data_IF_659656217494
#
_entry.id   IF_659656217494
#
_cell.length_a   1.000
_cell.length_b   1.000
_cell.length_c   1.000
_cell.angle_alpha   90.00
_cell.angle_beta   90.00
_cell.angle_gamma   90.00
#
_symmetry.space_group_name_H-M   'P 1'
#
loop_
_entity.id
_entity.type
_entity.pdbx_description
1 polymer ?
#
# COMPACT_ATOMS: atom_id res chain seq x y z
N UNK A 1 -53.33 5.53 49.55
CA UNK A 1 -54.64 5.39 49.50
C UNK A 1 -54.81 6.57 48.19
N UNK A 2 -54.47 5.96 47.08
CA UNK A 2 -55.94 5.14 46.32
C UNK A 2 -57.38 6.72 45.64
N UNK A 3 -56.76 6.40 44.39
CA UNK A 3 -57.58 6.63 43.58
C UNK A 3 -58.56 8.05 42.94
N UNK A 4 -58.58 8.50 42.06
CA UNK A 4 -59.35 8.04 41.16
C UNK A 4 -59.30 8.85 39.51
N UNK A 5 -58.41 8.98 38.51
CA UNK A 5 -59.35 9.43 37.09
C UNK A 5 -60.06 8.72 36.29
N UNK A 6 -60.99 9.76 35.52
CA UNK A 6 -61.41 8.99 34.61
C UNK A 6 -61.69 8.76 33.62
N UNK A 7 -61.95 7.80 32.43
CA UNK A 7 -62.45 7.83 31.09
C UNK A 7 -61.93 8.68 29.97
N UNK A 8 -61.01 8.12 29.31
CA UNK A 8 -61.73 7.07 28.19
C UNK A 8 -62.28 8.41 26.54
N UNK A 9 -61.72 7.69 25.50
CA UNK A 9 -62.15 6.78 24.23
C UNK A 9 -61.67 6.94 23.28
N UNK A 10 -60.86 5.74 23.05
CA UNK A 10 -59.95 5.19 22.25
C UNK A 10 -61.16 4.96 20.57
N UNK A 11 -60.76 4.99 19.08
CA UNK A 11 -61.24 4.54 18.26
C UNK A 11 -60.59 3.65 17.44
N UNK A 12 -61.09 2.47 17.32
CA UNK A 12 -60.19 1.37 16.90
C UNK A 12 -61.51 0.76 15.25
N UNK A 13 -60.74 0.78 14.45
CA UNK A 13 -61.81 0.49 13.33
C UNK A 13 -60.71 -0.68 12.34
N UNK A 14 -61.22 -1.84 12.63
CA UNK A 14 -60.69 -3.23 11.78
C UNK A 14 -61.60 -3.18 10.29
N UNK A 15 -61.09 -3.15 9.17
CA UNK A 15 -61.22 -3.74 8.05
C UNK A 15 -60.64 -4.94 7.78
N UNK A 16 -60.95 -6.29 7.38
CA UNK A 16 -60.39 -7.55 6.93
C UNK A 16 -60.99 -7.81 5.46
N UNK A 17 -60.78 -8.18 4.75
CA UNK A 17 -60.72 -8.57 2.93
C UNK A 17 -59.83 -9.53 2.46
N UNK A 18 -60.63 -10.41 2.11
CA UNK A 18 -59.93 -11.40 1.47
C UNK A 18 -60.03 -11.60 0.40
N UNK A 19 -59.23 -12.09 -0.97
CA UNK A 19 -59.08 -12.40 -2.10
C UNK A 19 -57.68 -13.05 -2.45
N UNK A 20 -57.60 -13.95 -2.83
CA UNK A 20 -56.86 -15.02 -3.83
C UNK A 20 -57.47 -15.65 -4.85
N UNK A 21 -56.65 -16.21 -6.39
CA UNK A 21 -55.21 -15.95 -6.52
C UNK A 21 -55.27 -16.13 -7.96
N UNK A 22 -54.18 -15.33 -8.63
CA UNK A 22 -54.02 -15.50 -9.92
C UNK A 22 -52.37 -15.68 -10.40
N UNK A 23 -51.60 -16.94 -10.92
CA UNK A 23 -50.97 -16.92 -11.88
C UNK A 23 -50.55 -16.36 -13.08
N UNK A 24 -49.32 -15.89 -13.06
CA UNK A 24 -48.70 -15.89 -14.54
C UNK A 24 -47.38 -15.12 -14.48
N UNK A 25 -46.07 -15.39 -15.37
CA UNK A 25 -45.18 -14.67 -15.79
C UNK A 25 -43.90 -15.01 -14.82
N UNK A 26 -42.53 -15.41 -15.40
CA UNK A 26 -41.60 -15.56 -15.74
C UNK A 26 -41.12 -14.64 -16.53
N UNK A 27 -39.93 -13.57 -15.74
CA UNK A 27 -39.20 -12.89 -16.66
C UNK A 27 -37.65 -12.55 -15.65
N UNK A 28 -36.47 -13.34 -15.78
CA UNK A 28 -35.48 -12.87 -15.67
C UNK A 28 -34.87 -11.46 -15.90
N UNK A 29 -34.39 -10.65 -15.12
CA UNK A 29 -33.32 -9.88 -15.76
C UNK A 29 -32.05 -10.28 -15.78
N UNK A 30 -31.55 -10.14 -17.46
CA UNK A 30 -30.42 -10.32 -17.31
C UNK A 30 -29.58 -9.53 -17.22
N UNK A 31 -27.81 -10.27 -17.00
CA UNK A 31 -26.33 -9.85 -16.67
C UNK A 31 -26.37 -9.13 -17.73
N UNK A 32 -25.79 -8.01 -17.51
CA UNK A 32 -25.15 -7.13 -18.25
C UNK A 32 -23.81 -8.00 -18.88
N UNK A 33 -23.77 -8.10 -20.27
CA UNK A 33 -22.75 -8.47 -21.31
C UNK A 33 -21.43 -7.34 -21.02
N UNK A 34 -20.59 -8.01 -20.83
CA UNK A 34 -18.94 -7.07 -20.80
C UNK A 34 -18.69 -7.64 -22.39
N UNK A 35 -17.66 -7.04 -23.00
CA UNK A 35 -17.87 -7.45 -24.15
C UNK A 35 -16.29 -7.38 -23.83
N UNK A 36 -15.96 -9.30 -24.18
CA UNK A 36 -14.30 -9.30 -24.71
C UNK A 36 -13.41 -7.87 -25.93
N UNK A 37 -12.60 -7.49 -25.76
CA UNK A 37 -11.44 -7.32 -26.66
C UNK A 37 -9.79 -7.93 -25.46
N UNK A 38 -9.48 -9.00 -26.46
CA UNK A 38 -9.26 -9.11 -27.71
C UNK A 38 -7.83 -9.64 -27.67
N UNK A 39 -7.27 -10.49 -27.95
CA UNK A 39 -5.88 -11.18 -28.24
C UNK A 39 -4.92 -10.64 -28.77
N UNK A 40 -3.34 -10.06 -28.21
CA UNK A 40 -2.37 -9.86 -29.28
C UNK A 40 -1.12 -9.77 -28.41
N UNK A 41 -0.70 -10.72 -28.28
CA UNK A 41 1.52 -10.63 -28.70
C UNK A 41 1.36 -10.71 -30.06
N UNK A 42 2.26 -10.10 -30.57
CA UNK A 42 3.84 -10.62 -30.72
C UNK A 42 5.27 -9.73 -30.78
N UNK A 43 6.26 -10.09 -30.26
CA UNK A 43 7.49 -9.41 -30.63
C UNK A 43 8.49 -9.02 -30.00
N UNK A 44 9.93 -10.17 -29.84
CA UNK A 44 11.01 -9.57 -29.77
C UNK A 44 11.75 -8.66 -30.59
N UNK A 45 12.60 -8.17 -30.48
CA UNK A 45 14.19 -8.12 -31.05
C UNK A 45 15.08 -9.17 -30.22
N UNK A 46 16.04 -9.76 -31.19
CA UNK A 46 17.20 -10.43 -31.05
C UNK A 46 17.92 -9.18 -31.36
N UNK A 47 19.17 -9.19 -31.02
CA UNK A 47 21.00 -8.55 -30.95
C UNK A 47 21.62 -9.67 -30.80
N UNK A 48 22.03 -10.17 -31.71
CA UNK A 48 23.54 -10.72 -31.40
C UNK A 48 24.48 -9.74 -31.75
N UNK A 49 25.42 -9.98 -30.73
CA UNK A 49 26.68 -9.44 -30.89
C UNK A 49 27.86 -10.29 -30.61
N UNK A 50 28.28 -11.69 -31.24
CA UNK A 50 29.42 -12.18 -30.87
C UNK A 50 30.45 -11.25 -30.62
N UNK A 51 31.54 -11.40 -29.46
CA UNK A 51 33.05 -10.99 -29.57
C UNK A 51 33.52 -11.51 -28.72
N UNK A 52 34.32 -12.51 -28.71
CA UNK A 52 35.40 -13.52 -28.02
C UNK A 52 36.51 -12.55 -28.16
N UNK A 53 37.52 -12.77 -27.31
CA UNK A 53 39.01 -12.36 -27.09
C UNK A 53 39.63 -11.99 -25.68
N UNK A 54 40.12 -13.03 -24.98
CA UNK A 54 41.40 -13.03 -24.04
C UNK A 54 42.71 -13.33 -24.63
N UNK A 55 43.59 -13.43 -24.03
CA UNK A 55 44.63 -12.60 -23.15
C UNK A 55 45.89 -12.10 -23.61
N UNK A 56 46.81 -11.53 -22.99
CA UNK A 56 47.65 -12.60 -22.53
C UNK A 56 48.34 -12.37 -21.28
N UNK A 57 48.59 -13.06 -20.21
CA UNK A 57 49.96 -13.52 -19.55
C UNK A 57 51.30 -12.84 -19.21
N UNK A 58 51.08 -12.43 -17.60
CA UNK A 58 52.15 -13.03 -16.91
C UNK A 58 53.60 -12.28 -16.97
N UNK A 59 53.95 -11.11 -16.46
CA UNK A 59 55.25 -11.56 -15.65
C UNK A 59 55.80 -10.92 -14.51
N UNK A 60 55.97 -11.62 -13.33
CA UNK A 60 57.34 -10.84 -12.81
C UNK A 60 57.02 -9.94 -11.27
N UNK A 61 56.44 -10.51 -10.07
CA UNK A 61 56.62 -9.44 -8.72
C UNK A 61 58.53 -9.57 -8.25
N UNK A 62 58.76 -8.48 -8.05
CA UNK A 62 59.58 -8.22 -6.83
C UNK A 62 59.31 -7.49 -5.57
N UNK A 63 59.56 -7.85 -4.26
CA UNK A 63 59.38 -7.51 -3.57
C UNK A 63 59.34 -6.48 -2.41
N UNK A 64 58.15 -6.65 -1.49
CA UNK A 64 57.85 -5.03 -0.88
C UNK A 64 59.28 -4.45 0.46
N UNK A 65 59.97 -4.08 0.33
CA UNK A 65 60.28 -3.29 1.73
C UNK A 65 58.53 -2.62 2.52
N UNK A 66 58.35 -3.34 3.67
CA UNK A 66 57.69 -2.90 5.02
C UNK A 66 57.36 -1.15 5.05
N UNK A 67 56.45 -0.75 4.77
CA UNK A 67 55.99 0.58 5.59
C UNK A 67 54.49 0.03 5.91
N UNK A 68 54.67 0.08 7.17
CA UNK A 68 52.57 0.25 7.87
C UNK A 68 51.89 1.09 7.40
N UNK A 69 50.54 0.87 7.48
CA UNK A 69 49.75 1.21 6.49
C UNK A 69 49.01 3.08 7.01
N UNK A 70 49.31 3.86 6.96
CA UNK A 70 48.57 4.99 8.03
C UNK A 70 46.75 4.30 7.75
N UNK A 71 46.06 5.33 8.89
CA UNK A 71 45.09 4.87 9.24
C UNK A 71 43.93 5.54 7.91
N UNK A 72 43.25 4.68 7.31
CA UNK A 72 41.95 5.39 6.34
C UNK A 72 41.23 5.75 7.32
N UNK A 73 40.83 6.76 7.53
CA UNK A 73 39.79 7.24 7.72
C UNK A 73 38.40 7.09 7.04
N UNK A 74 37.51 6.67 7.12
CA UNK A 74 36.55 6.36 6.39
C UNK A 74 36.08 7.68 5.94
N UNK A 75 36.24 7.97 5.02
CA UNK A 75 35.61 9.36 4.23
C UNK A 75 34.15 8.88 3.48
N UNK A 76 33.17 9.14 4.09
CA UNK A 76 31.76 9.74 3.71
C UNK A 76 32.50 10.66 2.07
N UNK A 77 31.36 10.32 0.69
CA UNK A 77 31.84 11.20 0.17
C UNK A 77 30.87 12.01 0.24
N UNK A 78 31.68 13.28 0.34
CA UNK A 78 31.57 14.75 0.44
C UNK A 78 30.56 15.39 0.10
N UNK A 79 29.80 14.88 -0.19
CA UNK A 79 28.54 16.00 -1.33
C UNK A 79 28.86 17.42 -1.32
N UNK A 80 29.38 17.72 -2.91
CA UNK A 80 29.67 19.49 -2.93
C UNK A 80 27.63 19.94 -2.86
N UNK A 81 27.93 20.70 -1.56
CA UNK A 81 26.38 21.19 -1.00
C UNK A 81 26.00 22.23 -2.19
N UNK A 82 25.66 22.09 -3.10
CA UNK A 82 23.91 22.94 -3.88
C UNK A 82 23.88 24.09 -3.53
N UNK A 83 23.89 25.19 -4.09
CA UNK A 83 23.52 26.42 -3.39
C UNK A 83 22.58 26.23 -2.72
N UNK A 84 22.42 26.25 -1.10
CA UNK A 84 21.50 26.34 0.13
C UNK A 84 20.83 27.42 0.01
N UNK A 85 19.46 27.46 -0.57
CA UNK A 85 18.86 28.92 -0.07
C UNK A 85 18.47 29.35 1.12
N UNK A 86 18.45 29.99 1.32
CA UNK A 86 18.62 30.20 2.71
C UNK A 86 17.14 30.16 3.47
N UNK A 87 17.34 29.24 5.09
CA UNK A 87 15.78 29.16 5.42
C UNK A 87 14.68 28.05 5.01
N UNK A 88 15.63 27.23 4.13
CA UNK A 88 14.83 25.59 3.42
C UNK A 88 15.76 24.88 4.50
N UNK A 89 14.76 23.70 4.61
CA UNK A 89 15.10 22.40 5.76
C UNK A 89 15.77 21.51 4.70
N UNK A 90 16.68 21.21 4.37
CA UNK A 90 17.20 20.18 3.82
C UNK A 90 16.17 18.74 3.77
N UNK A 91 16.10 17.90 2.66
CA UNK A 91 14.97 17.05 2.29
C UNK A 91 15.91 16.50 0.76
N UNK A 92 15.34 14.73 0.99
CA UNK A 92 16.03 13.88 -0.03
C UNK A 92 14.51 12.84 0.09
N UNK A 93 15.10 12.30 -1.42
CA UNK A 93 14.65 11.01 -1.37
C UNK A 93 14.97 9.27 -1.04
N UNK A 94 15.08 8.69 0.13
CA UNK A 94 15.40 7.79 0.00
C UNK A 94 14.18 6.14 0.18
N UNK A 95 14.98 5.60 -0.33
CA UNK A 95 13.78 4.23 -0.76
C UNK A 95 12.54 4.38 -1.24
N UNK A 96 12.32 5.71 -1.82
CA UNK A 96 11.05 5.72 -2.73
C UNK A 96 10.34 6.56 -1.48
N UNK A 97 11.23 7.23 -0.68
CA UNK A 97 10.26 8.02 0.76
C UNK A 97 10.64 9.15 0.91
N UNK A 98 10.12 10.23 1.11
CA UNK A 98 10.81 11.59 1.78
C UNK A 98 11.15 11.12 2.78
N UNK A 99 12.18 12.20 3.16
CA UNK A 99 13.15 12.15 4.32
C UNK A 99 13.76 13.68 4.41
N UNK A 100 14.09 14.12 5.64
CA UNK A 100 13.65 13.54 7.10
C UNK A 100 12.17 13.25 7.42
N UNK A 101 12.59 12.13 8.06
CA UNK A 101 10.34 12.07 8.35
C UNK A 101 9.92 13.28 8.93
N UNK A 102 10.21 14.33 9.80
CA UNK A 102 9.73 15.66 9.76
C UNK A 102 8.91 16.37 8.78
N UNK A 103 9.59 16.01 7.55
CA UNK A 103 8.96 16.21 6.07
C UNK A 103 7.59 15.47 5.87
N UNK A 104 7.78 14.56 6.02
CA UNK A 104 6.76 13.75 5.62
C UNK A 104 5.24 13.95 7.00
N UNK A 105 5.87 14.53 8.12
CA UNK A 105 4.71 14.65 8.67
C UNK A 105 4.42 16.53 8.58
N UNK A 106 5.19 17.31 8.14
CA UNK A 106 4.15 18.38 7.87
C UNK A 106 3.64 18.26 6.37
N UNK A 107 4.21 17.37 5.44
CA UNK A 107 2.70 16.95 4.22
C UNK A 107 1.62 16.54 5.11
N UNK A 108 1.18 15.72 5.82
CA UNK A 108 0.23 15.48 6.66
C UNK A 108 -0.55 16.63 7.35
N UNK A 109 0.44 17.73 8.01
CA UNK A 109 -0.43 19.01 8.76
C UNK A 109 -0.59 20.26 7.70
N UNK A 110 -0.16 19.54 5.82
CA UNK A 110 -0.87 20.59 5.00
C UNK A 110 -1.38 19.95 4.17
N UNK A 111 -1.81 18.75 4.33
CA UNK A 111 -2.84 18.05 3.58
C UNK A 111 -3.95 18.55 4.66
N UNK A 112 -3.81 18.40 5.94
CA UNK A 112 -5.27 18.60 6.97
C UNK A 112 -5.63 19.97 6.84
N UNK A 113 -4.67 20.90 6.78
CA UNK A 113 -4.95 22.35 6.62
C UNK A 113 -5.75 22.81 5.43
N UNK A 114 -5.61 21.99 4.25
CA UNK A 114 -6.00 22.49 3.29
C UNK A 114 -6.87 21.67 2.76
N UNK A 115 -7.49 21.09 3.01
CA UNK A 115 -8.52 19.81 2.62
C UNK A 115 -9.71 20.73 2.04
N UNK A 116 -10.04 20.35 0.75
CA UNK A 116 -10.82 21.47 0.39
C UNK A 116 -12.22 21.33 0.15
N UNK A 117 -12.91 20.13 0.51
CA UNK A 117 -13.68 19.67 0.75
C UNK A 117 -14.16 18.19 1.23
N UNK A 118 -15.02 17.77 1.20
CA UNK A 118 -15.72 16.55 2.03
C UNK A 118 -14.90 15.12 1.09
N UNK A 119 -13.61 14.71 1.21
CA UNK A 119 -12.64 14.21 0.10
C UNK A 119 -11.80 12.94 1.12
N UNK A 120 -12.20 11.66 0.99
CA UNK A 120 -11.31 11.08 1.60
C UNK A 120 -10.23 9.92 0.55
N UNK A 121 -10.50 10.67 -0.53
CA UNK A 121 -9.44 10.01 -1.69
C UNK A 121 -8.13 11.38 -2.29
N UNK A 122 -7.11 11.59 -1.92
CA UNK A 122 -6.00 12.02 -2.76
C UNK A 122 -6.58 12.51 -4.00
N UNK A 123 -6.59 11.55 -5.33
CA UNK A 123 -7.28 11.83 -5.92
C UNK A 123 -8.39 12.83 -6.74
N UNK A 124 -9.07 12.87 -5.81
CA UNK A 124 -9.99 14.00 -5.43
C UNK A 124 -9.74 15.25 -5.58
N UNK A 125 -8.62 16.04 -4.93
CA UNK A 125 -8.06 17.08 -4.92
C UNK A 125 -7.98 17.49 -6.50
N UNK A 126 -8.14 18.75 -6.71
CA UNK A 126 -8.19 19.55 -7.84
C UNK A 126 -6.57 19.70 -7.92
N UNK A 127 -6.27 19.30 -9.19
CA UNK A 127 -4.61 19.48 -9.61
C UNK A 127 -4.49 21.07 -8.94
N UNK A 128 -5.06 21.96 -9.29
CA UNK A 128 -4.19 23.49 -8.74
C UNK A 128 -4.19 23.21 -7.32
N UNK A 129 -5.00 22.41 -6.78
CA UNK A 129 -5.11 22.44 -4.68
C UNK A 129 -3.36 21.68 -4.98
N UNK A 130 -3.05 20.35 -5.16
CA UNK A 130 -2.59 19.84 -5.00
C UNK A 130 -0.61 20.53 -5.71
N UNK A 131 -0.68 21.07 -6.80
CA UNK A 131 0.23 22.37 -6.70
C UNK A 131 0.30 22.76 -5.63
N UNK A 132 -0.43 23.59 -5.42
CA UNK A 132 -0.36 24.84 -4.31
C UNK A 132 0.45 23.96 -3.23
N UNK A 133 0.11 22.64 -2.66
CA UNK A 133 0.17 22.36 -1.47
C UNK A 133 1.80 21.73 -1.70
N UNK A 134 1.95 21.18 -2.80
CA UNK A 134 3.38 21.33 -3.19
C UNK A 134 4.06 22.49 -3.07
N UNK A 135 3.88 23.62 -3.78
CA UNK A 135 4.92 24.44 -3.65
C UNK A 135 4.91 25.07 -2.22
N UNK A 136 3.86 25.07 -1.16
CA UNK A 136 4.09 25.41 -0.23
C UNK A 136 4.83 24.39 0.59
N UNK A 137 5.03 23.43 0.02
CA UNK A 137 6.05 22.37 0.66
C UNK A 137 7.56 22.72 0.33
N UNK A 138 7.96 23.03 -1.14
CA UNK A 138 8.95 23.55 -1.55
C UNK A 138 9.46 24.85 -1.25
N UNK A 139 8.58 25.56 -0.48
CA UNK A 139 9.05 27.04 0.20
C UNK A 139 9.39 26.51 1.26
N UNK A 140 9.38 25.03 2.09
CA UNK A 140 9.56 25.19 3.42
C UNK A 140 10.83 24.26 3.29
N UNK A 141 11.22 23.09 2.18
CA UNK A 141 12.25 21.92 2.08
C UNK A 141 12.76 22.00 0.63
N UNK A 142 13.91 22.24 0.90
CA UNK A 142 14.59 22.24 -0.14
C UNK A 142 15.16 20.37 -0.49
N UNK A 143 15.11 20.42 -1.78
CA UNK A 143 15.98 18.79 -2.48
C UNK A 143 16.90 19.48 -2.98
N UNK A 144 18.19 18.86 -2.23
CA UNK A 144 19.61 18.87 -2.46
C UNK A 144 20.23 19.57 -4.08
N UNK A 145 19.48 18.54 -5.03
CA UNK A 145 19.68 18.44 -6.32
C UNK A 145 18.19 19.16 -7.28
N UNK A 146 18.38 19.97 -8.05
CA UNK A 146 16.80 20.33 -8.74
C UNK A 146 16.50 19.32 -9.65
N UNK A 147 17.46 18.47 -10.39
CA UNK A 147 17.09 17.11 -11.32
C UNK A 147 15.99 16.33 -10.26
N UNK A 148 16.17 16.49 -8.93
CA UNK A 148 15.10 14.92 -8.35
C UNK A 148 13.52 16.09 -8.15
N UNK A 149 13.63 17.02 -8.52
CA UNK A 149 12.14 17.31 -8.76
C UNK A 149 11.33 16.90 -8.71
N UNK A 150 11.01 16.53 -10.63
CA UNK A 150 10.17 15.69 -10.61
C UNK A 150 9.61 14.06 -10.21
N UNK A 151 11.10 13.91 -9.73
CA UNK A 151 10.81 11.96 -8.66
C UNK A 151 10.54 12.35 -7.27
N UNK A 152 10.88 14.03 -7.27
CA UNK A 152 10.39 14.37 -5.57
C UNK A 152 8.61 14.66 -5.47
N UNK A 153 8.13 15.52 -6.64
CA UNK A 153 6.63 15.36 -6.79
C UNK A 153 6.16 14.19 -6.97
N UNK A 154 6.57 12.70 -7.75
CA UNK A 154 6.02 11.86 -7.44
C UNK A 154 5.99 11.15 -5.79
N UNK A 155 6.96 11.26 -5.75
CA UNK A 155 7.46 10.62 -3.90
C UNK A 155 6.50 11.37 -3.25
N UNK A 156 6.41 12.57 -3.30
CA UNK A 156 5.51 13.95 -2.59
C UNK A 156 4.06 13.36 -2.77
N UNK A 157 3.00 13.34 -4.17
CA UNK A 157 2.16 12.50 -3.95
C UNK A 157 1.40 11.46 -3.22
N UNK A 158 2.73 10.19 -3.79
CA UNK A 158 2.09 9.23 -3.03
C UNK A 158 2.65 8.98 -1.58
N UNK A 159 2.89 10.19 -0.62
CA UNK A 159 3.10 10.33 1.14
C UNK A 159 1.97 10.79 0.99
N UNK A 160 1.52 12.11 0.73
CA UNK A 160 0.49 12.63 0.74
C UNK A 160 -0.95 11.65 0.81
N UNK A 161 -0.98 11.37 -0.63
CA UNK A 161 -1.94 9.94 -0.58
C UNK A 161 -2.09 8.64 0.75
N UNK A 162 -0.80 8.13 0.97
CA UNK A 162 -1.04 7.47 1.83
C UNK A 162 -1.18 7.67 3.25
N UNK A 163 -0.82 9.37 3.51
CA UNK A 163 -1.01 9.75 4.86
C UNK A 163 -2.69 10.26 4.85
N UNK A 164 -2.95 10.95 4.01
CA UNK A 164 -4.68 11.23 3.78
C UNK A 164 -5.27 9.78 4.21
N UNK A 165 -5.05 8.84 3.47
CA UNK A 165 -5.30 7.47 4.02
C UNK A 165 -5.61 6.70 5.14
N UNK A 166 -4.27 7.16 6.18
CA UNK A 166 -4.33 6.52 7.21
C UNK A 166 -5.28 7.75 7.91
N UNK A 167 -4.64 9.21 7.54
CA UNK A 167 -5.51 9.66 8.82
C UNK A 167 -7.20 9.22 8.75
N UNK A 168 -7.81 9.10 7.82
CA UNK A 168 -9.20 9.20 7.71
C UNK A 168 -9.76 7.58 8.41
N UNK A 169 -8.69 6.76 7.65
CA UNK A 169 -8.79 5.23 8.95
C UNK A 169 -8.93 5.66 10.48
N UNK A 170 -7.90 6.14 10.97
CA UNK A 170 -7.35 6.67 12.50
C UNK A 170 -8.82 7.14 12.93
N UNK A 171 -9.34 8.33 11.74
CA UNK A 171 -10.71 9.08 12.84
C UNK A 171 -12.00 7.88 12.46
N UNK A 172 -12.19 7.12 11.76
CA UNK A 172 -13.48 6.37 11.38
C UNK A 172 -13.03 5.17 12.48
N UNK A 173 -11.71 4.57 12.76
CA UNK A 173 -11.31 3.40 13.68
C UNK A 173 -11.85 4.15 15.24
N UNK A 174 -11.22 5.45 15.14
CA UNK A 174 -11.34 6.14 16.81
C UNK A 174 -13.23 6.38 16.65
N UNK A 175 -14.01 7.16 15.70
CA UNK A 175 -15.19 7.44 16.19
C UNK A 175 -15.94 6.10 16.34
N UNK A 176 -15.83 4.64 15.47
CA UNK A 176 -16.55 3.71 15.97
C UNK A 176 -16.07 2.88 17.36
N UNK A 177 -14.99 3.22 17.89
CA UNK A 177 -13.75 2.83 19.32
C UNK A 177 -14.81 3.75 19.98
N UNK A 178 -15.41 4.92 20.05
CA UNK A 178 -15.62 5.63 21.08
C UNK A 178 -17.47 5.66 20.61
N UNK A 179 -17.70 5.11 19.72
CA UNK A 179 -19.42 5.17 19.85
C UNK A 179 -19.86 3.56 20.45
N UNK A 180 -18.90 2.47 19.31
CA UNK A 180 -19.27 1.16 19.75
C UNK A 180 -20.19 0.42 18.71
N UNK A 181 -20.29 1.60 17.70
CA UNK A 181 -21.31 1.46 16.37
C UNK A 181 -19.99 1.32 15.15
N UNK A 182 -20.48 0.32 14.35
CA UNK A 182 -19.87 -0.15 13.11
C UNK A 182 -20.40 1.32 12.00
N UNK A 183 -21.92 1.40 12.18
CA UNK A 183 -22.83 2.50 11.44
C UNK A 183 -22.26 3.76 11.49
N UNK A 184 -21.79 4.72 10.06
CA UNK A 184 -21.45 5.43 9.90
C UNK A 184 -22.08 7.09 10.53
N UNK A 185 -23.03 6.55 10.17
CA UNK A 185 -23.97 7.82 10.80
C UNK A 185 -23.65 8.07 12.22
N UNK A 186 -23.30 6.90 12.76
CA UNK A 186 -23.20 7.08 14.54
C UNK A 186 -21.47 8.04 14.67
N UNK A 187 -20.88 8.42 13.95
CA UNK A 187 -19.53 8.85 13.68
C UNK A 187 -19.80 10.23 13.62
N UNK A 188 -20.77 10.94 13.05
CA UNK A 188 -20.56 12.41 13.00
C UNK A 188 -20.33 13.40 13.90
N UNK A 189 -20.50 12.86 15.03
CA UNK A 189 -19.94 14.00 16.44
C UNK A 189 -18.97 13.15 16.61
N UNK A 190 -18.30 12.58 16.70
CA UNK A 190 -16.47 11.86 16.91
C UNK A 190 -15.82 12.08 15.61
N UNK A 191 -15.79 13.11 14.85
CA UNK A 191 -15.46 13.77 13.95
C UNK A 191 -13.59 14.09 14.41
N UNK A 192 -12.78 14.15 13.74
CA UNK A 192 -11.09 14.32 13.97
C UNK A 192 -11.20 15.96 14.15
N UNK A 193 -10.53 16.41 14.84
CA UNK A 193 -10.34 17.93 15.28
C UNK A 193 -9.84 18.83 14.35
N UNK A 194 -9.03 17.83 13.15
CA UNK A 194 -8.27 18.53 11.73
C UNK A 194 -9.17 18.50 10.77
N UNK A 195 -10.51 17.78 11.12
CA UNK A 195 -11.35 18.40 9.24
C UNK A 195 -12.86 18.97 9.95
N UNK A 196 -13.16 19.91 9.49
CA UNK A 196 -14.59 20.60 9.68
C UNK A 196 -15.84 19.56 9.87
N UNK A 197 -16.61 19.74 10.69
CA UNK A 197 -17.70 19.14 10.97
C UNK A 197 -18.83 18.66 9.81
N UNK A 198 -18.49 19.70 8.87
CA UNK A 198 -19.78 19.74 7.86
C UNK A 198 -19.18 18.97 6.39
N UNK A 199 -17.49 18.84 6.61
CA UNK A 199 -17.14 17.66 6.09
C UNK A 199 -16.72 16.27 6.09
N UNK A 200 -16.90 15.95 7.84
CA UNK A 200 -17.06 14.63 8.04
C UNK A 200 -18.43 14.21 8.48
N UNK A 201 -19.49 14.93 8.21
CA UNK A 201 -20.42 14.75 8.11
C UNK A 201 -21.02 14.00 6.79
N UNK A 202 -20.77 14.95 5.76
CA UNK A 202 -20.82 14.62 4.35
C UNK A 202 -19.96 13.06 3.84
N UNK A 203 -18.62 12.97 4.59
CA UNK A 203 -18.00 12.02 4.47
C UNK A 203 -18.55 10.82 5.33
N UNK A 204 -18.89 10.41 6.24
CA UNK A 204 -20.12 9.97 7.17
C UNK A 204 -21.22 9.27 6.64
N UNK A 205 -22.38 10.07 5.65
CA UNK A 205 -23.11 9.82 5.44
C UNK A 205 -22.71 9.32 3.69
N UNK A 206 -22.02 9.53 2.96
CA UNK A 206 -21.35 9.29 1.83
C UNK A 206 -20.87 7.04 2.25
N UNK A 207 -20.15 7.29 3.26
CA UNK A 207 -19.96 5.77 3.85
C UNK A 207 -21.11 4.55 4.22
N UNK A 208 -21.96 5.33 4.62
CA UNK A 208 -23.33 4.98 5.21
C UNK A 208 -23.91 4.47 3.90
N UNK A 209 -23.91 5.35 2.71
CA UNK A 209 -24.49 4.79 1.57
C UNK A 209 -24.25 3.28 1.17
N UNK A 210 -25.34 3.16 0.71
CA UNK A 210 -25.69 1.50 -0.01
C UNK A 210 -24.55 1.29 -0.52
N UNK A 211 -24.29 1.67 -1.60
CA UNK A 211 -23.36 1.51 -2.73
C UNK A 211 -21.69 1.30 -1.82
N UNK A 212 -21.38 1.93 -0.96
CA UNK A 212 -20.07 2.41 -0.58
C UNK A 212 -19.70 0.84 0.51
N UNK A 213 -20.95 0.65 1.69
CA UNK A 213 -21.29 -0.67 2.46
C UNK A 213 -21.12 -1.97 1.20
N UNK A 214 -21.47 -1.94 0.34
CA UNK A 214 -21.59 -3.14 -1.29
C UNK A 214 -20.45 -3.24 -1.43
N UNK A 215 -19.72 -2.25 -2.28
CA UNK A 215 -18.41 -2.07 -2.17
C UNK A 215 -17.44 -2.71 -1.29
N UNK A 216 -17.69 -1.86 0.35
CA UNK A 216 -16.97 -2.82 0.91
C UNK A 216 -16.75 -4.01 1.72
N UNK A 217 -17.91 -4.44 1.68
CA UNK A 217 -18.04 -5.84 1.76
C UNK A 217 -17.86 -7.10 0.88
N UNK A 218 -18.41 -6.18 -0.08
CA UNK A 218 -17.44 -7.38 -1.57
C UNK A 218 -15.90 -7.49 -1.69
N UNK A 219 -15.43 -6.22 -1.08
CA UNK A 219 -14.21 -6.15 -0.78
C UNK A 219 -13.53 -7.18 0.41
N UNK A 220 -14.52 -7.60 0.98
CA UNK A 220 -14.16 -8.04 2.12
C UNK A 220 -14.30 -9.55 1.79
N UNK A 221 -15.52 -9.98 1.38
CA UNK A 221 -15.84 -11.09 0.73
C UNK A 221 -14.63 -11.28 -0.32
N UNK A 222 -13.88 -10.70 -1.31
CA UNK A 222 -13.24 -10.81 -2.21
C UNK A 222 -11.41 -11.38 -1.44
N UNK A 223 -11.50 -10.64 -0.32
CA UNK A 223 -10.23 -11.08 0.83
C UNK A 223 -10.43 -12.16 1.04
N UNK A 224 -12.04 -13.03 1.68
CA UNK A 224 -12.11 -14.68 2.17
C UNK A 224 -12.14 -15.23 1.28
N UNK A 225 -12.71 -15.12 0.10
CA UNK A 225 -12.62 -16.34 -0.92
C UNK A 225 -11.80 -16.69 -1.22
N UNK A 226 -10.83 -16.16 -1.17
CA UNK A 226 -9.10 -17.06 -1.60
C UNK A 226 -8.61 -17.45 0.43
N UNK A 227 -9.11 -18.60 0.25
CA UNK A 227 -8.96 -19.66 1.78
C UNK A 227 -7.47 -20.11 1.41
N UNK A 228 -7.17 -20.55 -0.04
CA UNK A 228 -5.68 -20.92 0.12
C UNK A 228 -4.61 -19.88 -0.62
N UNK A 229 -4.35 -18.90 -0.02
CA UNK A 229 -4.00 -17.71 0.12
C UNK A 229 -2.01 -18.10 -0.15
N UNK A 230 -1.37 -17.75 -0.96
CA UNK A 230 0.12 -17.54 -0.44
C UNK A 230 0.35 -16.92 0.04
N UNK A 231 0.21 -16.89 1.87
CA UNK A 231 0.52 -15.83 3.08
C UNK A 231 1.91 -16.05 2.82
N UNK A 232 2.29 -14.52 2.88
CA UNK A 232 3.68 -14.26 3.22
C UNK A 232 3.85 -13.89 4.51
N UNK A 233 5.04 -14.10 5.18
CA UNK A 233 5.08 -13.31 6.66
C UNK A 233 6.40 -12.37 6.40
N UNK A 234 6.64 -11.48 5.51
CA UNK A 234 7.44 -10.40 5.21
C UNK A 234 6.79 -9.19 5.60
N UNK A 235 5.44 -9.47 6.20
CA UNK A 235 5.06 -8.05 6.16
C UNK A 235 5.19 -6.68 5.38
N UNK A 236 5.63 -5.41 5.70
CA UNK A 236 6.03 -4.76 4.93
C UNK A 236 7.37 -4.46 3.84
N UNK A 237 7.88 -5.67 4.68
CA UNK A 237 9.58 -5.64 4.09
C UNK A 237 9.69 -6.02 2.57
N UNK A 238 10.19 -5.80 1.40
CA UNK A 238 10.00 -6.16 0.63
C UNK A 238 11.04 -7.35 0.37
N UNK A 239 10.53 -8.45 -0.68
CA UNK A 239 11.50 -9.65 -1.26
C UNK A 239 12.51 -9.06 -1.25
N UNK A 240 13.23 -7.98 -2.52
CA UNK A 240 14.60 -7.69 -2.34
C UNK A 240 15.04 -7.18 -1.57
N UNK A 241 14.24 -6.29 -0.05
CA UNK A 241 15.20 -6.70 1.45
C UNK A 241 15.52 -7.48 1.83
N UNK A 242 14.73 -8.48 2.18
CA UNK A 242 14.98 -9.76 2.46
C UNK A 242 15.87 -10.92 1.91
N UNK A 243 16.28 -10.39 0.03
CA UNK A 243 17.36 -11.43 -0.40
C UNK A 243 18.74 -10.14 0.11
N UNK A 244 18.60 -9.00 0.20
CA UNK A 244 19.73 -8.22 0.45
C UNK A 244 20.44 -8.67 1.93
N UNK A 245 19.33 -8.92 3.00
CA UNK A 245 19.90 -9.00 4.30
C UNK A 245 20.36 -10.78 4.46
N UNK A 246 19.71 -11.86 3.25
CA UNK A 246 20.18 -13.59 3.28
C UNK A 246 21.51 -13.07 2.49
N UNK A 247 21.87 -11.90 1.08
CA UNK A 247 22.77 -11.93 0.73
C UNK A 247 24.28 -11.61 1.93
N UNK A 248 23.49 -11.15 2.88
CA UNK A 248 24.32 -10.47 3.82
C UNK A 248 24.88 -11.54 4.52
N UNK A 249 23.70 -12.29 5.54
CA UNK A 249 23.85 -13.25 6.20
C UNK A 249 24.36 -14.51 5.49
N UNK A 250 24.55 -14.98 4.83
CA UNK A 250 25.41 -16.05 4.00
C UNK A 250 26.27 -15.98 3.14
N UNK A 251 26.71 -14.62 2.91
CA UNK A 251 27.70 -13.38 2.53
C UNK A 251 28.14 -14.42 0.95
N UNK A 252 26.88 -14.86 -0.02
CA UNK A 252 26.62 -15.46 -1.06
C UNK A 252 25.09 -15.17 -1.78
N UNK A 253 24.69 -14.85 -2.78
CA UNK A 253 23.45 -14.93 -3.42
C UNK A 253 22.29 -15.97 -2.53
N UNK A 254 21.53 -15.85 -2.06
CA UNK A 254 20.63 -16.63 -1.54
C UNK A 254 19.60 -17.22 -2.51
N UNK A 255 19.04 -18.33 -2.65
CA UNK A 255 18.67 -19.79 -3.79
C UNK A 255 17.43 -18.75 -3.42
N UNK A 256 16.95 -19.06 -4.45
CA UNK A 256 14.82 -18.76 -4.31
C UNK A 256 14.02 -19.38 -3.20
N UNK A 257 14.65 -21.21 -2.74
CA UNK A 257 14.01 -21.50 -1.71
C UNK A 257 14.49 -20.85 -0.27
N UNK A 258 15.68 -20.68 -0.64
CA UNK A 258 16.37 -20.32 0.98
C UNK A 258 15.15 -18.84 1.82
N UNK A 259 15.08 -18.04 -0.05
CA UNK A 259 14.43 -16.56 0.45
C UNK A 259 12.69 -16.71 0.61
N UNK A 260 12.09 -18.11 -0.15
CA UNK A 260 10.92 -18.37 -0.45
C UNK A 260 10.76 -19.08 1.16
N UNK A 261 11.69 -19.70 1.90
CA UNK A 261 11.64 -20.37 3.11
C UNK A 261 11.23 -19.07 4.43
N UNK A 262 12.33 -18.12 3.88
CA UNK A 262 12.02 -16.59 4.85
C UNK A 262 11.00 -15.58 4.96
N UNK A 263 10.24 -16.37 3.80
CA UNK A 263 8.93 -15.11 3.40
C UNK A 263 7.71 -16.03 3.59
N UNK A 264 7.72 -17.09 4.16
CA UNK A 264 6.83 -18.30 4.01
C UNK A 264 6.50 -19.47 4.87
N UNK A 265 7.27 -18.82 5.70
CA UNK A 265 7.70 -20.19 7.35
C UNK A 265 7.36 -18.90 8.12
N UNK A 266 6.38 -19.38 9.39
CA UNK A 266 6.27 -19.08 10.50
C UNK A 266 7.74 -18.85 11.43
N UNK A 267 7.92 -17.59 11.57
CA UNK A 267 8.86 -17.34 12.55
C UNK A 267 9.09 -18.24 13.81
N UNK A 268 10.70 -19.06 13.47
CA UNK A 268 11.13 -20.21 14.91
C UNK A 268 9.89 -21.38 14.71
N UNK A 269 9.88 -21.80 13.47
CA UNK A 269 9.38 -22.62 13.13
C UNK A 269 9.64 -23.06 11.45
N UNK A 270 9.55 -24.51 10.95
CA UNK A 270 9.44 -25.17 9.97
C UNK A 270 8.40 -25.13 9.13
N UNK A 271 7.71 -24.75 9.64
CA UNK A 271 6.17 -24.86 9.18
C UNK A 271 5.74 -24.08 8.08
N UNK A 272 5.02 -24.09 7.31
CA UNK A 272 4.61 -23.13 6.15
C UNK A 272 3.05 -22.34 6.73
N UNK A 273 3.11 -21.04 6.00
CA UNK A 273 1.74 -20.50 6.61
C UNK A 273 0.98 -20.59 6.06
N UNK A 274 0.88 -21.09 4.97
CA UNK A 274 -0.34 -21.52 3.71
C UNK A 274 0.10 -22.98 3.69
N UNK A 275 -1.09 -23.94 2.81
CA UNK A 275 -0.77 -25.52 2.10
C UNK A 275 -0.33 -24.73 1.36
N UNK A 276 -0.80 -23.91 -0.01
CA UNK A 276 -0.52 -23.26 -1.00
C UNK A 276 0.83 -23.17 -1.12
N UNK A 277 1.50 -22.27 0.09
CA UNK A 277 2.87 -22.01 0.36
C UNK A 277 3.61 -23.13 -0.16
N UNK A 278 3.26 -24.59 1.07
CA UNK A 278 3.88 -25.75 1.37
C UNK A 278 4.46 -26.03 0.08
N UNK A 279 2.81 -26.62 -0.60
CA UNK A 279 2.82 -26.91 -2.34
C UNK A 279 3.64 -26.28 -3.00
N UNK A 280 3.57 -25.39 -3.33
CA UNK A 280 4.67 -24.37 -4.22
C UNK A 280 6.51 -24.84 -3.84
N UNK A 281 6.76 -24.79 -2.78
CA UNK A 281 7.64 -25.38 -2.34
C UNK A 281 8.03 -26.93 -2.53
N UNK A 282 7.25 -27.91 -2.25
CA UNK A 282 7.40 -29.26 -3.05
C UNK A 282 7.38 -29.41 -3.86
N UNK A 283 6.97 -28.10 -5.08
CA UNK A 283 6.48 -28.15 -6.76
C UNK A 283 7.85 -27.73 -7.25
N UNK A 284 8.11 -26.74 -6.57
CA UNK A 284 10.17 -26.19 -6.63
C UNK A 284 11.01 -27.41 -6.92
N UNK A 285 10.68 -28.05 -5.97
CA UNK A 285 11.62 -28.91 -5.29
C UNK A 285 11.88 -30.20 -5.81
N UNK A 286 10.68 -30.50 -6.37
CA UNK A 286 9.92 -31.93 -7.69
C UNK A 286 11.07 -31.71 -8.75
N UNK A 287 10.33 -30.56 -9.12
CA UNK A 287 11.08 -29.82 -10.42
C UNK A 287 12.31 -29.23 -10.65
N UNK A 288 12.76 -29.08 -9.80
CA UNK A 288 14.27 -28.97 -9.54
C UNK A 288 15.29 -30.49 -9.64
N UNK A 289 14.37 -31.22 -8.78
CA UNK A 289 15.31 -32.65 -8.93
C UNK A 289 15.16 -33.30 -10.12
N UNK A 290 13.89 -33.25 -10.63
CA UNK A 290 14.04 -33.86 -12.26
C UNK A 290 14.74 -33.12 -13.17
N UNK A 291 14.85 -31.56 -13.05
CA UNK A 291 15.73 -30.96 -14.81
C UNK A 291 17.29 -31.43 -13.69
N UNK A 292 17.68 -31.65 -12.59
CA UNK A 292 19.37 -31.79 -12.28
C UNK A 292 19.16 -33.68 -12.58
N UNK A 293 18.29 -34.23 -12.24
CA UNK A 293 18.41 -35.73 -13.14
C UNK A 293 18.58 -36.03 -14.32
N UNK A 294 17.50 -34.98 -15.06
CA UNK A 294 17.78 -35.16 -16.88
C UNK A 294 19.21 -34.84 -17.71
N UNK A 295 20.25 -34.00 -16.91
CA UNK A 295 21.28 -33.81 -16.88
C UNK A 295 21.20 -33.01 -18.22
N UNK A 296 21.79 -32.17 -18.94
CA UNK A 296 22.26 -31.39 -19.52
C UNK A 296 23.38 -30.18 -18.93
N UNK A 297 25.04 -29.84 -19.23
CA UNK A 297 25.52 -29.13 -18.86
C UNK A 297 25.39 -28.16 -19.45
#
# INVERSE_FOLDING_TARGET
MVRGGQSRTVSTSVGQGSATPSTTGSASPSAPVVPATGTASPSTPVVHATGTASPPSTRAVPPYPSSSPPEVESQHPVVEEGPQLPGRQPCWISEGKIDPSSSSRYITTLVHAHIPGPMDAWREFPVPVRDLLFDMFTRRFAFTRPEDLPRARIVWESTAQTNLKKSMWEAGDKAMKTTGNRDPMAWIDYGPVWLRRDYWESLCERWAAGPWQQWSQAAIRNRSTHLEKNVHTSGSVSYATHSQKLHHEFERAPTFRELFDRTHKRKGTDDYVSESGRTIAETYDRTMAERYAEGTP
#
